data_IF_555217971608
#
_entry.id   IF_555217971608
#
_cell.length_a   1.000
_cell.length_b   1.000
_cell.length_c   1.000
_cell.angle_alpha   90.00
_cell.angle_beta   90.00
_cell.angle_gamma   90.00
#
_symmetry.space_group_name_H-M   'P 1'
#
loop_
_entity.id
_entity.type
_entity.pdbx_description
1 polymer ?
#
# COMPACT_ATOMS: atom_id res chain seq x y z
N UNK A 1 -14.54 -10.31 1.95
CA UNK A 1 -13.52 -9.02 0.69
C UNK A 1 -12.13 -10.26 0.55
N UNK A 2 -11.68 -10.58 1.28
CA UNK A 2 -10.39 -11.32 1.85
C UNK A 2 -10.68 -12.74 1.07
N UNK A 3 -11.64 -13.11 1.07
CA UNK A 3 -12.01 -13.85 0.10
C UNK A 3 -11.12 -14.04 -1.28
N UNK A 4 -11.05 -13.00 -2.00
CA UNK A 4 -10.90 -12.99 -3.54
C UNK A 4 -9.36 -12.59 -3.32
N UNK A 5 -8.69 -12.90 -2.27
CA UNK A 5 -7.40 -13.24 -1.73
C UNK A 5 -6.19 -14.46 -1.85
N UNK A 6 -5.62 -14.72 -3.30
CA UNK A 6 -4.96 -15.86 -2.69
C UNK A 6 -4.40 -16.70 -1.69
N UNK A 7 -4.44 -17.95 -1.44
CA UNK A 7 -3.91 -18.55 -0.10
C UNK A 7 -2.64 -18.12 0.16
N UNK A 8 -1.30 -18.18 -0.61
CA UNK A 8 -0.39 -17.62 -1.27
C UNK A 8 0.16 -16.01 -0.75
N UNK A 9 -0.96 -15.60 -1.52
CA UNK A 9 -0.91 -13.55 -1.24
C UNK A 9 -1.32 -13.31 0.21
N UNK A 10 -2.58 -14.52 1.06
CA UNK A 10 -3.21 -14.25 2.32
C UNK A 10 -1.49 -14.33 3.38
N UNK A 11 -0.79 -15.30 2.74
CA UNK A 11 -0.03 -15.29 3.45
C UNK A 11 1.78 -14.68 3.14
N UNK A 12 1.96 -14.23 2.49
CA UNK A 12 2.29 -12.75 2.51
C UNK A 12 2.14 -11.87 2.96
N UNK A 13 0.75 -11.46 3.21
CA UNK A 13 -0.02 -10.23 3.94
C UNK A 13 0.52 -10.53 5.04
N UNK A 14 0.36 -11.87 6.12
CA UNK A 14 0.19 -12.15 7.07
C UNK A 14 1.77 -11.91 7.38
N UNK A 15 2.63 -11.78 6.81
CA UNK A 15 4.42 -12.02 7.00
C UNK A 15 4.65 -10.47 6.80
N UNK A 16 4.19 -9.60 6.03
CA UNK A 16 4.42 -8.03 6.09
C UNK A 16 3.63 -7.15 6.77
N UNK A 17 2.32 -7.89 7.51
CA UNK A 17 1.45 -7.54 8.26
C UNK A 17 2.24 -7.62 9.95
N UNK A 18 2.73 -8.71 10.31
CA UNK A 18 3.77 -8.82 11.34
C UNK A 18 4.46 -8.19 11.71
N UNK A 19 5.76 -7.80 10.50
CA UNK A 19 6.56 -6.68 10.68
C UNK A 19 6.10 -5.50 11.44
N UNK A 20 4.93 -5.17 11.06
CA UNK A 20 4.50 -3.64 10.81
C UNK A 20 3.68 -3.38 11.81
N UNK A 21 3.45 -4.66 13.09
CA UNK A 21 3.02 -4.60 13.87
C UNK A 21 3.87 -4.36 14.64
N UNK A 22 4.21 -3.43 15.42
CA UNK A 22 5.20 -2.98 16.11
C UNK A 22 4.81 -3.49 17.97
N UNK A 23 3.95 -3.11 17.72
CA UNK A 23 3.27 -3.55 19.36
C UNK A 23 3.14 -5.03 19.72
N UNK A 24 3.01 -5.94 18.63
CA UNK A 24 2.95 -7.10 18.87
C UNK A 24 1.32 -7.59 19.39
N UNK A 25 0.28 -6.09 19.21
CA UNK A 25 -1.01 -6.45 19.54
C UNK A 25 -2.20 -7.12 18.32
N UNK A 26 -1.59 -7.62 17.66
CA UNK A 26 -2.40 -7.95 16.15
C UNK A 26 -2.76 -6.50 15.72
N UNK A 27 -2.56 -5.34 15.61
CA UNK A 27 -3.53 -4.29 15.25
C UNK A 27 -1.67 -3.53 14.69
N UNK A 28 -1.83 -3.13 13.65
CA UNK A 28 -0.74 -1.95 12.69
C UNK A 28 -0.79 -0.92 12.92
N UNK A 29 -0.24 0.16 12.80
CA UNK A 29 -0.85 1.87 12.76
C UNK A 29 -0.94 1.87 11.05
N UNK A 30 -2.32 2.83 11.45
CA UNK A 30 -2.91 2.86 9.78
C UNK A 30 -1.81 4.46 9.27
N UNK A 31 -0.82 4.48 10.05
CA UNK A 31 -0.01 5.41 9.09
C UNK A 31 1.09 4.75 8.59
N UNK A 32 1.37 3.06 8.85
CA UNK A 32 2.10 2.62 8.25
C UNK A 32 1.73 1.56 7.06
N UNK A 33 -0.01 1.94 6.55
CA UNK A 33 -0.61 0.44 5.46
C UNK A 33 0.55 1.39 4.45
N UNK A 34 0.66 2.43 3.99
CA UNK A 34 0.85 2.63 2.89
C UNK A 34 2.31 2.37 2.67
N UNK A 35 2.82 2.11 3.51
CA UNK A 35 4.70 1.32 3.22
C UNK A 35 4.80 0.11 3.08
N UNK A 36 3.75 -0.49 3.79
CA UNK A 36 3.29 -1.89 3.97
C UNK A 36 2.99 -2.45 2.36
N UNK A 37 1.83 -1.69 1.74
CA UNK A 37 1.62 -1.64 0.31
C UNK A 37 2.43 -2.03 -0.63
N UNK A 38 3.98 -1.49 -0.28
CA UNK A 38 5.14 -0.53 -1.24
C UNK A 38 5.43 -2.04 -0.58
N UNK A 39 5.70 -2.50 0.28
CA UNK A 39 6.61 -4.06 0.92
C UNK A 39 5.98 -5.08 -0.38
N UNK A 40 4.93 -5.06 -0.28
CA UNK A 40 3.49 -5.88 -0.51
C UNK A 40 4.29 -6.02 -2.39
N UNK A 41 4.81 -5.05 -2.81
CA UNK A 41 5.02 -4.60 -4.15
C UNK A 41 4.18 -4.19 -4.82
N UNK A 42 3.06 -3.35 -4.34
CA UNK A 42 2.33 -2.35 -4.97
C UNK A 42 2.73 -1.11 -4.86
N UNK A 43 2.52 0.05 -6.09
CA UNK A 43 2.63 0.98 -5.53
C UNK A 43 1.46 2.50 -5.60
N UNK A 44 0.96 1.78 -4.48
CA UNK A 44 -0.18 2.56 -4.64
C UNK A 44 -0.26 4.50 -3.96
N UNK A 45 -1.20 5.51 -4.15
CA UNK A 45 -0.86 6.72 -3.91
C UNK A 45 -1.15 6.64 -2.28
N UNK A 46 -0.77 7.70 -1.48
CA UNK A 46 -1.05 8.05 -0.30
C UNK A 46 -2.66 8.26 -0.05
N UNK A 47 -2.97 9.17 -1.00
CA UNK A 47 -4.91 9.39 -1.41
C UNK A 47 -5.65 8.29 -1.13
N UNK A 48 -5.20 7.71 -1.65
CA UNK A 48 -6.42 5.86 -2.04
C UNK A 48 -5.77 5.02 -0.75
N UNK A 49 -4.81 4.97 -0.38
CA UNK A 49 -4.51 4.34 1.00
C UNK A 49 -5.52 4.96 2.21
N UNK A 50 -5.47 5.88 2.30
CA UNK A 50 -6.14 7.05 2.99
C UNK A 50 -7.84 6.49 2.85
N UNK A 51 -8.24 6.71 1.59
CA UNK A 51 -9.25 6.61 1.45
C UNK A 51 -9.89 4.97 1.51
N UNK A 52 -9.15 4.08 1.04
CA UNK A 52 -9.30 2.78 1.97
C UNK A 52 -9.29 2.72 3.58
N UNK A 53 -8.68 3.61 3.91
CA UNK A 53 -9.11 3.54 5.64
C UNK A 53 -7.47 3.82 6.52
N UNK A 54 -6.68 3.92 5.62
CA UNK A 54 -5.19 3.92 6.32
C UNK A 54 -5.31 5.79 6.70
N UNK A 55 -4.05 5.91 7.12
CA UNK A 55 -3.78 7.29 7.83
C UNK A 55 -2.61 8.12 7.70
N UNK A 56 -2.20 9.10 7.45
CA UNK A 56 -1.52 9.82 7.39
C UNK A 56 -0.19 10.22 8.64
N UNK A 57 -1.66 10.08 9.75
CA UNK A 57 -1.04 10.54 11.40
C UNK A 57 -0.71 9.49 11.87
N UNK A 58 0.28 8.92 12.07
CA UNK A 58 1.11 8.28 13.29
C UNK A 58 0.12 8.30 14.78
N UNK A 59 -0.28 6.74 15.11
CA UNK A 59 -1.15 6.84 16.80
C UNK A 59 -2.33 7.23 16.28
N UNK A 60 -2.59 7.73 15.31
CA UNK A 60 -4.53 7.67 15.13
C UNK A 60 -5.43 7.02 14.99
N UNK A 61 -5.02 5.63 13.89
CA UNK A 61 -6.04 4.58 14.25
C UNK A 61 -4.93 3.17 13.88
N UNK A 62 -5.29 2.20 14.63
CA UNK A 62 -5.31 1.27 14.82
C UNK A 62 -5.61 0.47 13.55
N UNK A 63 -5.00 -0.85 12.64
CA UNK A 63 -5.70 -1.36 11.39
C UNK A 63 -5.95 -3.01 11.80
N UNK A 64 -6.81 -3.31 12.24
CA UNK A 64 -6.66 -5.25 12.19
C UNK A 64 -6.28 -6.05 10.89
N UNK A 65 -6.12 -7.21 10.68
CA UNK A 65 -5.43 -7.86 9.62
C UNK A 65 -6.86 -7.86 8.34
N UNK A 66 -7.93 -7.78 9.04
CA UNK A 66 -9.06 -7.65 7.85
C UNK A 66 -9.13 -6.38 7.02
N UNK A 67 -8.97 -5.24 8.02
CA UNK A 67 -8.57 -4.02 7.18
C UNK A 67 -7.73 -3.84 6.47
N UNK A 68 -6.85 -4.42 6.92
CA UNK A 68 -5.67 -4.49 5.99
C UNK A 68 -5.40 -5.33 4.86
N UNK A 69 -6.17 -6.16 4.86
CA UNK A 69 -6.02 -7.41 3.61
C UNK A 69 -7.46 -6.84 2.94
N UNK A 70 -8.35 -5.80 3.23
CA UNK A 70 -9.20 -4.87 2.08
C UNK A 70 -8.12 -3.96 1.64
N UNK A 71 -7.44 -2.83 2.45
CA UNK A 71 -6.83 -1.80 1.79
C UNK A 71 -5.75 -2.54 0.46
N UNK A 72 -5.62 -3.81 1.07
CA UNK A 72 -4.79 -4.78 -0.43
C UNK A 72 -5.26 -4.75 -1.17
N UNK A 73 -6.56 -5.77 -0.82
CA UNK A 73 -7.01 -5.58 -3.08
C UNK A 73 -7.92 -4.13 -2.96
N UNK A 74 -7.85 -3.84 -2.68
CA UNK A 74 -8.54 -2.14 -3.25
C UNK A 74 -7.10 -1.26 -3.83
N UNK A 75 -5.77 -1.40 -3.11
CA UNK A 75 -4.64 -1.12 -3.78
C UNK A 75 -4.44 -1.89 -4.85
N UNK A 76 -4.46 -3.30 -4.74
CA UNK A 76 -4.33 -4.19 -5.99
C UNK A 76 -4.84 -4.50 -7.47
N UNK A 77 -6.37 -4.07 -7.04
CA UNK A 77 -7.50 -3.94 -8.33
C UNK A 77 -7.42 -2.00 -9.18
N UNK A 78 -5.98 -1.25 -8.61
CA UNK A 78 -6.43 0.40 -8.69
C UNK A 78 -5.44 0.12 -9.86
N UNK A 79 -5.71 0.94 -10.81
CA UNK A 79 -5.14 1.15 -12.56
C UNK A 79 -4.54 2.25 -12.83
N UNK A 80 -4.53 3.17 -11.15
CA UNK A 80 -4.04 4.55 -11.58
C UNK A 80 -2.69 4.33 -10.62
N UNK A 81 -1.72 3.91 -10.83
CA UNK A 81 -0.90 3.46 -10.04
C UNK A 81 0.56 3.79 -10.54
N UNK A 82 0.39 4.97 -11.82
CA UNK A 82 1.50 4.96 -13.02
C UNK A 82 2.45 3.94 -13.79
N UNK A 83 2.76 4.18 -14.33
CA UNK A 83 4.01 3.13 -15.15
C UNK A 83 5.32 3.98 -15.84
N UNK A 84 6.15 3.32 -15.89
CA UNK A 84 7.13 3.56 -16.52
C UNK A 84 7.05 4.65 -17.10
N UNK A 85 6.73 4.24 -18.62
CA UNK A 85 6.40 5.28 -19.57
C UNK A 85 6.08 6.51 -18.40
N UNK A 86 5.41 6.52 -18.02
CA UNK A 86 4.49 7.91 -17.62
C UNK A 86 5.87 9.11 -16.72
N UNK A 87 6.99 7.85 -16.33
CA UNK A 87 7.84 9.14 -15.28
C UNK A 87 8.36 9.27 -16.58
N UNK A 88 8.63 8.80 -17.35
CA UNK A 88 9.71 9.47 -18.68
C UNK A 88 9.27 10.14 -19.21
N UNK A 89 7.99 10.45 -19.74
CA UNK A 89 7.38 11.70 -20.08
C UNK A 89 7.28 12.78 -19.27
N UNK A 90 7.17 12.68 -18.09
CA UNK A 90 7.46 13.50 -17.32
C UNK A 90 8.57 14.08 -16.64
N UNK A 91 9.75 13.47 -16.88
CA UNK A 91 11.27 13.65 -16.83
C UNK A 91 11.10 14.39 -18.48
N UNK A 92 11.27 13.91 -19.40
CA UNK A 92 11.63 14.34 -20.59
C UNK A 92 10.88 15.99 -20.57
N UNK A 93 9.92 16.67 -19.99
CA UNK A 93 9.53 17.93 -19.60
C UNK A 93 10.56 18.85 -18.96
N UNK A 94 11.58 18.14 -18.72
CA UNK A 94 12.68 18.71 -17.60
C UNK A 94 14.16 18.87 -18.50
N UNK A 95 14.89 17.57 -19.16
CA UNK A 95 15.55 17.62 -20.22
C UNK A 95 15.31 18.28 -21.05
N UNK A 96 15.82 19.40 -21.19
CA UNK A 96 15.76 20.83 -22.28
C UNK A 96 16.83 19.90 -23.42
N UNK A 97 18.12 19.54 -23.48
CA UNK A 97 18.57 18.95 -23.82
C UNK A 97 18.89 17.97 -24.64
N UNK A 98 17.78 17.09 -24.25
CA UNK A 98 17.34 15.36 -25.11
C UNK A 98 19.09 15.15 -25.06
N UNK A 99 19.70 14.20 -23.94
CA UNK A 99 20.12 13.98 -23.90
C UNK A 99 20.42 12.39 -23.18
#
# INVERSE_FOLDING_TARGET
MVDKVSKKELEQLKHVYMIYDLSGEGQMDAANAADSMRALGLNPTIALVNSLGGSSTPGEKKLPFEDFANIYWGCKNDKDSGVYEDFIECLRLYDKAEN
#
